data_IF_385902364922
#
_entry.id   IF_385902364922
#
_cell.length_a   1.000
_cell.length_b   1.000
_cell.length_c   1.000
_cell.angle_alpha   90.00
_cell.angle_beta   90.00
_cell.angle_gamma   90.00
#
_symmetry.space_group_name_H-M   'P 1'
#
loop_
_entity.id
_entity.type
_entity.pdbx_description
1 polymer ?
#
# COMPACT_ATOMS: atom_id res chain seq x y z
N UNK A 1 18.21 14.07 21.66
CA UNK A 1 18.76 14.26 20.56
C UNK A 1 19.44 13.20 19.93
N UNK A 2 20.63 13.09 20.27
CA UNK A 2 21.26 11.99 19.74
C UNK A 2 20.60 10.35 19.59
N UNK A 3 19.92 10.08 20.75
CA UNK A 3 19.22 9.23 21.31
C UNK A 3 18.23 8.71 20.28
N UNK A 4 17.43 9.46 20.15
CA UNK A 4 15.83 9.69 19.64
C UNK A 4 16.19 9.53 17.61
N UNK A 5 17.38 10.03 17.78
CA UNK A 5 17.93 9.37 15.99
C UNK A 5 18.52 8.09 16.10
N UNK A 6 19.29 7.81 16.72
CA UNK A 6 19.47 6.34 16.75
C UNK A 6 18.30 5.34 17.05
N UNK A 7 17.11 5.41 18.31
CA UNK A 7 16.09 4.37 18.08
C UNK A 7 15.38 4.65 16.53
N UNK A 8 15.49 6.12 16.04
CA UNK A 8 14.06 5.84 14.80
C UNK A 8 15.05 5.36 13.72
N UNK A 9 16.68 5.45 13.27
CA UNK A 9 17.40 4.69 12.44
C UNK A 9 16.91 3.17 13.11
N UNK A 10 17.53 2.90 13.71
CA UNK A 10 17.82 1.44 14.49
C UNK A 10 16.04 0.64 14.01
N UNK A 11 15.10 1.37 14.64
CA UNK A 11 13.89 0.54 14.45
C UNK A 11 13.63 0.74 12.46
N UNK A 12 13.95 2.20 11.83
CA UNK A 12 14.36 1.87 10.67
C UNK A 12 14.44 0.77 9.77
N UNK A 13 16.11 0.78 10.35
CA UNK A 13 16.32 -0.61 10.02
C UNK A 13 15.63 -1.79 10.07
N UNK A 14 14.99 -2.37 11.05
CA UNK A 14 14.31 -3.51 11.73
C UNK A 14 13.14 -3.13 10.48
N UNK A 15 12.24 -2.42 10.16
CA UNK A 15 11.46 -2.12 9.38
C UNK A 15 11.94 -2.70 7.66
N UNK A 16 12.37 -1.96 7.75
CA UNK A 16 12.81 -2.43 5.88
C UNK A 16 13.83 -3.63 5.60
N UNK A 17 13.94 -4.11 6.88
CA UNK A 17 14.39 -5.47 6.60
C UNK A 17 13.88 -6.34 6.94
N UNK A 18 12.17 -6.12 7.36
CA UNK A 18 11.19 -7.06 7.67
C UNK A 18 12.06 -7.96 8.69
N UNK A 19 12.27 -7.79 9.75
CA UNK A 19 13.13 -8.09 11.00
C UNK A 19 11.91 -8.32 12.01
N UNK A 20 11.45 -6.92 12.03
CA UNK A 20 10.29 -6.10 13.07
C UNK A 20 9.27 -4.68 11.97
N UNK A 21 8.09 -5.72 11.98
CA UNK A 21 7.19 -4.54 11.07
C UNK A 21 6.55 -4.28 12.95
N UNK A 22 6.35 -3.32 12.67
CA UNK A 22 5.68 -2.12 13.91
C UNK A 22 4.84 -1.26 13.04
N UNK A 23 4.97 -0.59 12.02
CA UNK A 23 3.76 0.65 11.42
C UNK A 23 3.56 -0.03 9.88
N UNK A 24 2.41 0.13 9.54
CA UNK A 24 2.46 -0.02 8.08
C UNK A 24 3.27 0.07 6.95
N UNK A 25 3.69 -1.04 6.61
CA UNK A 25 4.87 -1.07 4.96
C UNK A 25 4.18 -0.39 3.87
N UNK A 26 4.94 -0.23 3.20
CA UNK A 26 4.10 0.49 1.73
C UNK A 26 5.43 0.01 0.36
N UNK A 27 4.90 -0.72 -0.47
CA UNK A 27 5.76 -1.21 -1.48
C UNK A 27 5.04 -0.60 -2.40
N UNK A 28 5.82 0.33 -3.54
CA UNK A 28 5.83 0.60 -4.52
C UNK A 28 7.07 0.34 -6.00
N UNK A 29 6.22 0.03 -7.12
CA UNK A 29 7.19 0.34 -8.11
C UNK A 29 7.70 1.57 -8.35
N UNK A 30 9.25 1.20 -9.31
CA UNK A 30 9.64 2.49 -9.93
C UNK A 30 9.01 2.74 -10.50
N UNK A 31 8.37 4.28 -10.57
CA UNK A 31 7.87 4.64 -11.73
C UNK A 31 8.26 4.60 -13.31
N UNK A 32 7.17 4.00 -14.29
CA UNK A 32 8.04 3.37 -15.51
C UNK A 32 6.72 4.57 -16.44
N UNK A 33 7.40 4.13 -17.99
CA UNK A 33 6.17 4.32 -19.20
C UNK A 33 5.04 3.57 -19.04
N UNK A 34 4.98 2.20 -18.28
CA UNK A 34 3.24 1.84 -18.32
C UNK A 34 2.64 1.86 -17.10
N UNK A 35 2.97 2.98 -15.87
CA UNK A 35 2.07 3.50 -15.02
C UNK A 35 1.15 4.09 -15.85
N UNK A 36 0.31 4.03 -15.07
CA UNK A 36 -1.75 4.47 -15.53
C UNK A 36 -2.39 5.52 -15.18
N UNK A 37 -1.84 5.66 -13.88
CA UNK A 37 -1.99 6.59 -13.16
C UNK A 37 -1.27 7.74 -12.03
N UNK A 38 -0.97 8.88 -11.30
CA UNK A 38 -0.03 9.36 -10.92
C UNK A 38 0.05 8.46 -9.28
N UNK A 39 1.50 8.20 -9.88
CA UNK A 39 1.43 6.50 -8.36
C UNK A 39 2.43 7.95 -7.35
N UNK A 40 2.63 8.87 -7.33
CA UNK A 40 3.22 9.41 -6.30
C UNK A 40 2.41 9.63 -5.34
N UNK A 41 0.82 10.77 -5.99
CA UNK A 41 -0.05 11.32 -5.26
C UNK A 41 -0.89 10.38 -4.75
N UNK A 42 -0.74 8.98 -5.52
CA UNK A 42 -1.76 7.83 -4.96
C UNK A 42 -1.26 7.15 -4.03
N UNK A 43 0.28 7.17 -3.86
CA UNK A 43 1.06 6.19 -2.60
C UNK A 43 0.70 7.26 -1.45
N UNK A 44 0.95 8.71 -2.10
CA UNK A 44 0.92 9.31 -0.74
C UNK A 44 -0.72 9.24 0.09
N UNK A 45 -1.78 9.86 -0.68
CA UNK A 45 -3.71 9.57 -0.71
C UNK A 45 -3.57 8.01 0.02
N UNK A 46 -2.88 6.74 -0.27
CA UNK A 46 -2.88 5.68 0.38
C UNK A 46 -2.64 5.87 1.79
N UNK A 47 -1.17 5.67 1.93
CA UNK A 47 -0.55 6.58 3.61
C UNK A 47 -1.20 7.63 4.51
N UNK A 48 -1.94 8.40 3.77
CA UNK A 48 -2.65 9.50 4.25
C UNK A 48 -3.86 8.57 5.16
N UNK A 49 -4.73 7.87 4.31
CA UNK A 49 -5.53 7.33 4.90
C UNK A 49 -5.20 6.02 5.74
N UNK A 50 -4.49 5.24 5.77
CA UNK A 50 -3.57 4.32 6.10
C UNK A 50 -2.69 3.94 7.56
N UNK A 51 -1.30 5.29 7.73
CA UNK A 51 -0.17 5.03 7.93
C UNK A 51 -0.80 4.53 9.52
N UNK A 52 -1.77 4.98 10.00
CA UNK A 52 -2.13 4.65 11.65
C UNK A 52 -2.41 2.87 11.98
N UNK A 53 -2.91 2.38 10.57
CA UNK A 53 -2.57 0.82 10.93
C UNK A 53 -1.09 0.60 11.30
N UNK A 54 -1.07 -0.81 11.89
CA UNK A 54 0.25 -1.68 12.09
C UNK A 54 0.39 -2.88 11.44
N UNK A 55 1.55 -3.10 10.86
CA UNK A 55 1.67 -4.46 10.79
C UNK A 55 1.05 -4.81 9.38
N UNK A 56 0.50 -4.05 8.79
CA UNK A 56 0.33 -4.49 7.30
C UNK A 56 1.23 -4.27 6.16
N UNK A 57 1.23 -4.81 4.95
CA UNK A 57 1.97 -4.26 4.11
C UNK A 57 0.87 -4.12 2.90
N UNK A 58 0.97 -2.96 2.11
CA UNK A 58 0.65 -2.09 1.44
C UNK A 58 1.04 -2.20 -0.19
N UNK A 59 1.06 -2.73 -1.12
CA UNK A 59 1.28 -2.52 -2.37
C UNK A 59 0.91 -1.48 -3.24
N UNK A 60 1.62 -0.44 -4.17
CA UNK A 60 0.60 0.36 -4.92
C UNK A 60 1.75 0.41 -6.22
N UNK A 61 0.85 -0.15 -7.51
CA UNK A 61 1.46 -0.87 -8.30
C UNK A 61 1.00 0.21 -9.64
N UNK A 62 1.82 0.75 -10.16
CA UNK A 62 1.35 1.08 -11.70
C UNK A 62 0.77 0.81 -12.24
N UNK A 63 0.73 -0.25 -12.66
CA UNK A 63 0.64 -1.38 -14.64
C UNK A 63 0.40 -2.57 -13.49
N UNK A 64 -0.66 -3.38 -14.34
CA UNK A 64 -1.00 -4.52 -14.25
C UNK A 64 0.02 -5.68 -14.38
N UNK A 65 1.03 -5.22 -15.17
CA UNK A 65 2.49 -6.27 -15.93
C UNK A 65 3.00 -6.62 -14.92
N UNK A 66 3.47 -6.25 -14.49
CA UNK A 66 4.82 -6.32 -13.18
C UNK A 66 4.05 -6.27 -11.72
N UNK A 67 2.98 -5.52 -11.36
CA UNK A 67 2.58 -5.30 -10.27
C UNK A 67 1.83 -6.07 -9.49
N UNK A 68 0.90 -7.81 -10.06
CA UNK A 68 0.97 -8.90 -9.42
C UNK A 68 2.00 -8.97 -8.56
N UNK A 69 3.61 -9.12 -9.53
CA UNK A 69 4.58 -10.16 -9.37
C UNK A 69 5.47 -9.38 -8.29
N UNK A 70 5.72 -7.88 -8.17
CA UNK A 70 6.06 -7.18 -7.58
C UNK A 70 5.26 -7.06 -6.23
N UNK A 71 3.85 -6.88 -6.06
CA UNK A 71 3.54 -7.25 -4.58
C UNK A 71 2.86 -8.49 -4.17
N UNK A 72 3.70 -9.51 -4.46
CA UNK A 72 3.72 -11.24 -4.19
C UNK A 72 3.56 -11.49 -2.78
N UNK A 73 4.18 -10.36 -1.82
CA UNK A 73 4.36 -10.26 -0.77
C UNK A 73 3.25 -9.55 0.20
N UNK A 74 2.51 -8.87 -0.60
CA UNK A 74 1.67 -7.38 0.44
C UNK A 74 0.78 -8.35 0.87
N UNK A 75 -0.09 -7.59 1.90
CA UNK A 75 -1.41 -7.94 2.17
C UNK A 75 -2.48 -7.84 1.58
N UNK A 76 -2.54 -6.09 0.72
CA UNK A 76 -2.71 -5.75 0.30
C UNK A 76 -2.45 -4.96 -0.87
N UNK A 77 -2.90 -5.11 -2.50
CA UNK A 77 -2.79 -4.57 -3.73
C UNK A 77 -3.81 -3.24 -3.94
N UNK A 78 -3.33 -2.49 -4.28
CA UNK A 78 -3.41 -1.28 -5.58
C UNK A 78 -3.09 -1.34 -6.76
N UNK A 79 -3.47 -1.98 -7.94
CA UNK A 79 -3.02 -1.94 -8.95
C UNK A 79 -3.61 -1.42 -10.30
N UNK A 80 -2.97 -0.61 -11.21
CA UNK A 80 -3.66 0.04 -12.02
C UNK A 80 -3.49 -0.96 -13.38
N UNK A 81 -4.76 -0.77 -13.66
CA UNK A 81 -4.95 -2.25 -14.65
C UNK A 81 -5.47 -1.54 -15.78
N UNK A 82 -6.14 -0.12 -15.73
CA UNK A 82 -6.22 0.87 -17.03
C UNK A 82 -5.99 2.13 -17.04
N UNK A 83 -6.01 3.19 -17.72
CA UNK A 83 -6.24 4.19 -17.69
C UNK A 83 -7.09 4.77 -16.81
N UNK A 84 -6.59 5.59 -15.67
CA UNK A 84 -7.80 5.65 -14.55
C UNK A 84 -8.52 4.14 -14.21
N UNK A 85 -7.99 3.22 -14.26
CA UNK A 85 -8.87 1.85 -14.00
C UNK A 85 -8.01 1.25 -12.65
N UNK A 86 -8.79 0.86 -11.87
CA UNK A 86 -7.48 0.23 -10.40
C UNK A 86 -8.42 -1.36 -10.03
N UNK A 87 -7.53 -2.12 -9.69
CA UNK A 87 -7.48 -3.62 -9.58
C UNK A 87 -7.05 -3.43 -7.91
N UNK A 88 -8.23 -4.01 -7.00
CA UNK A 88 -7.89 -4.11 -5.29
C UNK A 88 -7.37 -5.71 -5.24
N UNK A 89 -6.28 -6.23 -4.72
CA UNK A 89 -5.80 -7.69 -4.24
C UNK A 89 -5.87 -7.54 -2.93
N UNK A 90 -6.35 -8.72 -2.07
CA UNK A 90 -5.74 -9.04 -0.97
C UNK A 90 -4.64 -10.21 -1.50
N UNK A 91 -3.58 -9.98 -0.60
CA UNK A 91 -2.69 -11.04 -1.57
C UNK A 91 -2.67 -10.98 -2.50
N UNK A 92 -2.39 -12.25 -3.01
CA UNK A 92 -2.91 -12.51 -4.91
C UNK A 92 -4.10 -12.70 -5.38
N UNK A 93 -4.97 -12.70 -4.35
CA UNK A 93 -6.63 -13.10 -4.79
C UNK A 93 -7.02 -11.36 -4.89
N UNK A 94 -7.60 -11.34 -6.62
CA UNK A 94 -8.12 -10.22 -6.80
C UNK A 94 -9.76 -10.02 -6.81
N UNK A 95 -9.84 -9.19 -6.00
CA UNK A 95 -11.40 -9.13 -5.29
C UNK A 95 -11.86 -7.91 -5.75
N UNK A 96 -11.49 -6.71 -6.01
CA UNK A 96 -12.23 -5.63 -6.71
C UNK A 96 -11.55 -4.98 -8.54
N UNK A 97 -12.25 -5.74 -9.42
CA UNK A 97 -11.84 -5.06 -10.37
C UNK A 97 -12.57 -3.76 -11.19
N UNK A 98 -12.05 -3.03 -12.20
CA UNK A 98 -12.20 -2.10 -12.97
C UNK A 98 -12.57 -0.61 -12.20
N UNK A 99 -11.77 -0.21 -10.95
CA UNK A 99 -12.45 0.51 -10.13
C UNK A 99 -12.37 1.85 -10.78
N UNK A 100 -12.71 2.94 -10.51
CA UNK A 100 -12.29 4.55 -10.94
C UNK A 100 -11.38 4.78 -9.85
N UNK A 101 -10.43 5.07 -10.57
CA UNK A 101 -8.79 5.64 -9.65
C UNK A 101 -9.15 6.89 -8.75
N UNK A 102 -10.45 7.88 -8.77
CA UNK A 102 -11.01 8.24 -8.39
C UNK A 102 -12.01 7.94 -6.62
N UNK A 103 -12.19 6.81 -7.01
CA UNK A 103 -12.97 6.19 -5.86
C UNK A 103 -11.74 4.88 -5.34
N UNK A 104 -10.89 4.10 -5.98
CA UNK A 104 -10.12 3.43 -5.67
C UNK A 104 -9.55 3.68 -3.72
N UNK A 105 -9.44 4.17 -3.92
CA UNK A 105 -8.72 4.75 -2.21
C UNK A 105 -9.19 4.04 -1.40
N UNK A 106 -10.50 4.49 -1.15
CA UNK A 106 -12.06 4.44 -0.16
C UNK A 106 -12.26 3.28 -0.75
N UNK A 107 -12.29 2.58 -1.84
CA UNK A 107 -12.81 1.10 -1.72
C UNK A 107 -11.41 -0.26 -1.30
N UNK A 108 -10.32 0.55 -1.14
CA UNK A 108 -9.16 0.02 -0.71
C UNK A 108 -9.31 0.03 0.86
N UNK A 109 -9.93 1.13 1.76
CA UNK A 109 -9.97 1.49 2.58
C UNK A 109 -11.19 0.31 3.32
N UNK A 110 -12.07 0.12 2.61
CA UNK A 110 -13.26 -0.72 2.86
C UNK A 110 -13.23 -2.18 2.77
N UNK A 111 -12.52 -2.25 1.94
CA UNK A 111 -11.46 -3.74 1.62
C UNK A 111 -10.85 -4.13 3.01
N UNK A 112 -9.95 -3.22 3.45
CA UNK A 112 -9.40 -3.43 4.49
C UNK A 112 -10.48 -3.84 5.61
N UNK A 113 -11.59 -3.34 5.41
CA UNK A 113 -12.30 -2.78 7.11
C UNK A 113 -13.14 -4.26 6.90
N UNK A 114 -13.30 -4.88 5.85
CA UNK A 114 -14.61 -5.90 5.38
C UNK A 114 -13.53 -6.95 5.74
N UNK A 115 -12.06 -7.05 5.92
CA UNK A 115 -11.41 -8.18 6.19
C UNK A 115 -11.21 -8.19 7.89
N UNK A 116 -11.54 -7.21 8.50
CA UNK A 116 -10.66 -6.98 10.06
C UNK A 116 -9.82 -6.33 10.23
N UNK A 117 -8.85 -5.77 9.02
CA UNK A 117 -7.71 -5.69 9.44
C UNK A 117 -7.63 -4.05 9.49
N UNK A 118 -8.55 -3.31 9.30
CA UNK A 118 -8.87 -2.35 10.07
C UNK A 118 -8.73 -1.74 11.39
N UNK A 119 -8.01 -0.64 12.01
CA UNK A 119 -8.09 -0.21 13.67
C UNK A 119 -8.74 1.00 13.31
N UNK A 120 -9.15 1.69 14.18
CA UNK A 120 -9.63 2.95 13.95
C UNK A 120 -8.28 3.87 14.43
N UNK A 121 -8.47 5.15 13.71
CA UNK A 121 -6.96 5.86 14.54
C UNK A 121 -7.34 6.07 16.41
N UNK A 122 -6.27 6.20 16.80
CA UNK A 122 -6.35 6.77 18.21
C UNK A 122 -6.37 7.98 18.10
N UNK A 123 -7.82 8.95 19.02
CA UNK A 123 -8.24 10.09 18.80
C UNK A 123 -6.56 10.83 19.90
#
# INVERSE_FOLDING_TARGET
IYQDRINELSFSILQNTRTRIFKTDYISCPSCGRTKFDLQETTASVKEKTNHLKQLKIAVMGCIVNGPGEMADADYGYVGSGKGVISLYKGKDLIKRNIASKDAVDELVDLIKTNNDWIEPSI
#
